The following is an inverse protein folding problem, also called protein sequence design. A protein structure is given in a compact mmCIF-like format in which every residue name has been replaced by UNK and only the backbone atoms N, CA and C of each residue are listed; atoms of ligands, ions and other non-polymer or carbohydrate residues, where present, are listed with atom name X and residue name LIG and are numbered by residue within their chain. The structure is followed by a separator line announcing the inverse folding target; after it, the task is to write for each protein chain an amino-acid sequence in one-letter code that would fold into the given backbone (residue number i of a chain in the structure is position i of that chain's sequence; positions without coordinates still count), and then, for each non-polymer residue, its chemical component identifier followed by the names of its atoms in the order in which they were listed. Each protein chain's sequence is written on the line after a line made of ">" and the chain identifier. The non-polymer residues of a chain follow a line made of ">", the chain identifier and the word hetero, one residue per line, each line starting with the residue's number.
data_IF_120149714653
#
_entry.id   IF_120149714653
#
_cell.length_a   1.000
_cell.length_b   1.000
_cell.length_c   1.000
_cell.angle_alpha   90.00
_cell.angle_beta   90.00
_cell.angle_gamma   90.00
#
_symmetry.space_group_name_H-M   'P 1'
#
loop_
_entity.id
_entity.type
_entity.pdbx_description
1 polymer ?
#
# COMPACT_ATOMS: atom_id res chain seq x y z
N UNK A 1 -27.70 7.85 -5.48
CA UNK A 1 -26.23 7.58 -5.86
C UNK A 1 -25.40 6.75 -6.37
N UNK A 2 -25.81 5.53 -7.38
CA UNK A 2 -25.17 4.41 -7.43
C UNK A 2 -23.73 4.29 -7.87
N UNK A 3 -22.74 5.26 -7.80
CA UNK A 3 -21.73 5.47 -8.71
C UNK A 3 -20.52 4.54 -8.14
N UNK A 4 -20.33 3.60 -6.89
CA UNK A 4 -19.06 2.91 -6.40
C UNK A 4 -18.91 2.24 -7.16
N UNK A 5 -19.59 1.03 -7.80
CA UNK A 5 -19.60 -0.30 -8.62
C UNK A 5 -19.06 0.46 -9.45
N UNK A 6 -19.24 1.24 -10.55
CA UNK A 6 -18.54 1.09 -11.90
C UNK A 6 -17.24 1.52 -11.94
N UNK A 7 -16.91 2.57 -10.90
CA UNK A 7 -15.54 2.65 -10.72
C UNK A 7 -14.59 1.75 -10.15
N UNK A 8 -15.14 0.69 -9.59
CA UNK A 8 -14.42 -0.38 -8.85
C UNK A 8 -14.24 -1.44 -10.17
N UNK A 9 -15.05 -1.71 -11.07
CA UNK A 9 -15.11 -2.13 -12.43
C UNK A 9 -13.95 -1.94 -13.28
N UNK A 10 -13.76 -0.97 -13.45
CA UNK A 10 -12.57 -0.44 -14.36
C UNK A 10 -11.49 -0.90 -13.86
N UNK A 11 -11.22 0.01 -12.79
CA UNK A 11 -10.37 -0.39 -11.60
C UNK A 11 -9.92 -1.87 -12.08
N UNK A 12 -10.75 -2.64 -11.60
CA UNK A 12 -10.38 -4.06 -11.49
C UNK A 12 -9.40 -4.74 -12.66
N UNK A 13 -10.20 -4.10 -14.08
CA UNK A 13 -9.68 -4.46 -15.09
C UNK A 13 -8.54 -4.05 -15.71
N UNK A 14 -8.25 -2.23 -15.07
CA UNK A 14 -7.49 -2.14 -15.25
C UNK A 14 -5.67 -2.58 -14.30
N UNK A 15 -6.26 -2.76 -13.48
CA UNK A 15 -5.22 -3.80 -12.69
C UNK A 15 -4.78 -5.19 -13.40
N UNK A 16 -5.68 -6.04 -13.86
CA UNK A 16 -5.37 -7.26 -14.83
C UNK A 16 -4.72 -6.78 -16.05
N UNK A 17 -4.75 -5.44 -16.32
CA UNK A 17 -3.81 -5.36 -17.72
C UNK A 17 -2.44 -4.91 -16.83
N UNK A 18 -2.18 -4.31 -15.71
CA UNK A 18 -0.98 -3.96 -15.30
C UNK A 18 0.11 -5.41 -15.14
N UNK A 19 -1.01 -6.14 -14.19
CA UNK A 19 -0.15 -7.32 -13.71
C UNK A 19 -0.02 -8.16 -14.99
N UNK A 20 -0.90 -8.20 -16.19
CA UNK A 20 -0.22 -9.08 -17.32
C UNK A 20 0.50 -8.37 -17.73
N UNK A 21 1.04 -7.06 -18.02
CA UNK A 21 1.97 -6.68 -18.56
C UNK A 21 3.05 -6.68 -17.65
N UNK A 22 3.39 -6.37 -16.94
CA UNK A 22 4.50 -6.29 -15.73
C UNK A 22 5.23 -8.15 -15.52
N UNK A 23 4.07 -8.87 -15.61
CA UNK A 23 4.69 -10.35 -15.50
C UNK A 23 4.95 -10.98 -16.99
N UNK A 24 4.30 -10.69 -18.13
CA UNK A 24 4.85 -10.30 -19.59
C UNK A 24 6.91 -9.75 -19.50
N UNK A 25 6.84 -8.52 -18.63
CA UNK A 25 7.72 -7.83 -18.94
C UNK A 25 8.73 -8.50 -18.08
N UNK A 26 10.04 -9.17 -18.64
CA UNK A 26 11.12 -9.58 -17.54
C UNK A 26 11.17 -8.88 -16.60
N UNK A 27 11.51 -9.33 -14.99
CA UNK A 27 11.46 -8.74 -14.11
C UNK A 27 13.23 -7.74 -14.40
N UNK A 28 13.01 -6.03 -14.26
CA UNK A 28 13.84 -5.71 -13.93
C UNK A 28 14.96 -5.72 -12.96
N UNK A 29 14.67 -6.78 -11.86
CA UNK A 29 15.89 -7.65 -10.74
C UNK A 29 15.26 -9.14 -11.60
N UNK A 30 15.93 -9.73 -12.39
CA UNK A 30 16.69 -11.01 -12.37
C UNK A 30 17.75 -11.27 -11.44
N UNK A 31 17.77 -11.30 -10.44
CA UNK A 31 18.50 -12.04 -9.49
C UNK A 31 17.95 -12.72 -8.63
N UNK A 32 17.85 -13.80 -7.75
CA UNK A 32 18.46 -14.52 -6.70
C UNK A 32 16.84 -14.52 -5.53
N UNK A 33 15.99 -15.64 -5.50
CA UNK A 33 16.05 -16.59 -4.11
C UNK A 33 15.52 -17.60 -4.89
N UNK A 34 15.35 -18.70 -3.83
CA UNK A 34 15.25 -20.15 -4.41
C UNK A 34 13.09 -20.46 -4.49
N UNK A 35 13.26 -21.37 -4.91
CA UNK A 35 11.98 -21.82 -4.90
C UNK A 35 11.06 -22.49 -4.33
N UNK A 36 10.76 -22.16 -2.96
CA UNK A 36 9.64 -22.81 -1.72
C UNK A 36 7.97 -22.20 -1.85
N UNK A 37 7.55 -22.17 -3.23
CA UNK A 37 6.23 -21.87 -3.13
C UNK A 37 5.45 -20.81 -2.77
N UNK A 38 6.20 -19.78 -2.12
CA UNK A 38 5.90 -18.24 -1.39
C UNK A 38 7.00 -17.27 -2.07
N UNK A 39 7.02 -17.28 -3.32
CA UNK A 39 8.16 -16.27 -3.99
C UNK A 39 8.21 -15.04 -3.07
N UNK A 40 9.63 -15.65 -2.29
CA UNK A 40 10.29 -13.98 -1.63
C UNK A 40 10.95 -13.49 -1.95
N UNK A 41 10.35 -12.19 -2.40
CA UNK A 41 10.81 -11.31 -3.26
C UNK A 41 12.42 -10.51 -2.13
N UNK A 42 13.68 -11.13 -2.51
CA UNK A 42 14.64 -10.18 -1.48
C UNK A 42 14.76 -8.82 -1.64
N UNK A 43 14.47 -8.69 -2.20
CA UNK A 43 14.20 -7.11 -2.37
C UNK A 43 12.73 -6.47 -2.42
N UNK A 44 12.61 -5.12 -2.16
CA UNK A 44 11.18 -4.58 -2.04
C UNK A 44 11.03 -4.31 -3.49
N UNK A 45 10.00 -3.98 -4.15
CA UNK A 45 9.12 -4.11 -5.78
C UNK A 45 9.62 -2.25 -5.89
N UNK A 46 10.16 -1.87 -6.85
CA UNK A 46 11.50 -0.73 -7.21
C UNK A 46 9.79 0.38 -7.61
N UNK A 47 8.58 -0.05 -7.93
CA UNK A 47 7.29 1.16 -8.65
C UNK A 47 6.16 -0.01 -8.15
N UNK A 48 5.11 1.48 -8.33
CA UNK A 48 4.25 0.41 -7.93
C UNK A 48 3.41 -0.87 -8.85
N UNK A 49 3.36 -0.32 -10.38
CA UNK A 49 3.28 -1.57 -10.90
C UNK A 49 3.89 -3.33 -10.76
N UNK A 50 5.43 -2.86 -10.02
CA UNK A 50 5.92 -4.34 -9.89
C UNK A 50 5.53 -4.92 -8.77
N UNK A 51 4.87 -3.99 -7.77
CA UNK A 51 4.03 -3.77 -6.26
C UNK A 51 2.94 -4.90 -6.66
N UNK A 52 1.89 -4.15 -7.42
CA UNK A 52 0.50 -4.58 -7.77
C UNK A 52 0.70 -6.23 -8.32
N UNK A 53 1.84 -6.26 -9.28
CA UNK A 53 1.85 -7.65 -9.94
C UNK A 53 2.24 -8.71 -9.04
N UNK A 54 3.60 -7.98 -7.79
CA UNK A 54 3.64 -9.13 -6.92
C UNK A 54 2.71 -9.61 -6.28
N UNK A 55 1.89 -9.14 -5.58
CA UNK A 55 0.88 -8.85 -4.63
C UNK A 55 -0.09 -9.37 -5.05
N UNK A 56 -0.69 -9.15 -6.71
CA UNK A 56 -1.72 -9.74 -7.36
C UNK A 56 -3.01 -9.88 -6.58
N UNK A 57 -3.78 -10.47 -6.05
CA UNK A 57 -5.09 -10.94 -5.48
C UNK A 57 -4.78 -11.54 -4.30
N UNK A 58 -3.75 -11.80 -3.91
CA UNK A 58 -3.53 -12.14 -2.75
C UNK A 58 -3.31 -11.47 -1.25
N UNK A 59 -4.25 -11.36 -0.56
CA UNK A 59 -4.46 -10.71 1.23
C UNK A 59 -3.23 -10.80 1.64
N UNK A 60 -2.46 -12.38 1.85
CA UNK A 60 -1.06 -12.43 2.70
C UNK A 60 -0.16 -11.76 1.81
N UNK A 61 -0.06 -11.97 0.70
CA UNK A 61 0.52 -10.90 -0.07
C UNK A 61 0.80 -9.64 0.08
N UNK A 62 -0.22 -9.03 -0.57
CA UNK A 62 -0.62 -7.58 0.48
C UNK A 62 0.12 -7.24 2.14
N UNK A 63 -0.33 -8.44 2.87
CA UNK A 63 -0.14 -7.85 4.35
C UNK A 63 1.45 -7.91 4.55
N UNK A 64 1.74 -9.24 3.76
CA UNK A 64 3.37 -9.26 4.09
C UNK A 64 4.85 -7.93 3.17
N UNK A 65 4.06 -7.36 1.98
CA UNK A 65 4.15 -6.39 1.81
C UNK A 65 3.98 -5.20 2.21
N UNK A 66 3.61 -4.77 2.85
CA UNK A 66 2.64 -3.79 4.05
C UNK A 66 3.99 -3.79 5.13
N UNK A 67 3.75 -4.89 5.78
CA UNK A 67 4.54 -5.20 6.97
C UNK A 67 6.36 -4.92 6.87
N UNK A 68 6.88 -5.06 5.49
CA UNK A 68 8.56 -5.17 4.87
C UNK A 68 8.35 -3.42 4.83
N UNK A 69 7.64 -3.10 4.22
CA UNK A 69 7.63 -1.35 4.06
C UNK A 69 7.53 -0.59 5.13
N UNK A 70 6.38 -1.44 6.30
CA UNK A 70 6.84 -0.28 7.40
C UNK A 70 7.90 -0.71 8.38
N UNK A 71 8.65 -1.92 8.44
CA UNK A 71 9.87 -1.91 8.39
C UNK A 71 11.29 -1.09 8.57
N UNK A 72 11.41 -0.60 7.08
CA UNK A 72 12.21 -0.01 6.29
C UNK A 72 11.76 1.34 6.89
N UNK A 73 10.69 1.99 6.82
CA UNK A 73 10.19 3.35 7.36
C UNK A 73 10.57 3.36 8.72
N UNK A 74 10.34 2.30 9.89
CA UNK A 74 11.19 2.17 10.82
C UNK A 74 12.28 2.44 10.99
N UNK A 75 13.13 1.68 10.10
CA UNK A 75 14.53 1.45 10.38
C UNK A 75 15.43 3.24 9.57
N UNK A 76 14.64 3.59 8.36
CA UNK A 76 15.16 4.76 7.84
C UNK A 76 14.34 5.86 8.67
N UNK A 77 13.27 6.02 9.83
CA UNK A 77 12.91 7.09 10.36
C UNK A 77 13.89 7.77 11.45
N UNK A 78 14.72 7.45 11.80
CA UNK A 78 15.99 7.82 12.90
C UNK A 78 16.77 8.70 11.89
N UNK A 79 17.02 8.59 10.88
CA UNK A 79 17.69 9.47 9.81
C UNK A 79 16.95 10.29 8.88
N UNK A 80 15.90 10.38 8.37
CA UNK A 80 14.86 10.93 7.63
C UNK A 80 13.57 11.78 8.50
N UNK A 81 13.10 11.27 9.66
CA UNK A 81 12.33 12.21 10.13
C UNK A 81 11.28 12.74 8.72
N UNK A 82 10.64 11.49 8.42
CA UNK A 82 9.38 11.16 7.05
C UNK A 82 8.83 11.48 7.85
N UNK A 83 7.92 11.08 9.11
CA UNK A 83 6.71 10.09 9.13
C UNK A 83 6.20 10.80 10.66
N UNK A 84 5.25 11.54 10.78
CA UNK A 84 4.34 11.88 12.22
C UNK A 84 4.18 10.95 12.60
N UNK A 85 3.12 9.87 11.70
CA UNK A 85 2.84 8.74 12.46
C UNK A 85 2.97 7.55 11.43
N UNK A 86 3.42 6.41 12.06
CA UNK A 86 3.66 5.23 11.47
C UNK A 86 2.65 4.33 11.63
N UNK A 87 2.09 3.29 11.03
CA UNK A 87 1.11 2.03 11.29
C UNK A 87 2.40 1.11 11.73
N UNK A 88 1.28 0.48 13.15
CA UNK A 88 2.13 -0.55 13.45
C UNK A 88 2.11 -1.85 12.51
N UNK A 89 3.15 -2.43 12.79
CA UNK A 89 3.15 -4.01 12.10
C UNK A 89 2.16 -5.14 12.44
N UNK A 90 1.52 -4.92 13.38
CA UNK A 90 0.75 -5.62 13.96
C UNK A 90 -0.78 -5.04 13.54
N UNK A 91 -0.81 -3.66 13.08
CA UNK A 91 -2.18 -3.59 12.95
C UNK A 91 -3.10 -4.40 11.41
N UNK A 92 -3.36 -5.54 11.84
CA UNK A 92 -4.34 -6.46 11.51
C UNK A 92 -5.72 -6.18 10.83
N UNK A 93 -5.75 -5.10 10.58
CA UNK A 93 -6.91 -4.40 9.42
C UNK A 93 -6.26 -4.03 8.16
N UNK A 94 -5.62 -4.89 7.81
CA UNK A 94 -5.23 -5.56 6.18
C UNK A 94 -6.51 -5.87 5.99
N UNK A 95 -6.98 -5.89 3.94
CA UNK A 95 -8.19 -5.70 3.94
C UNK A 95 -8.67 -7.14 3.96
N UNK A 96 -9.74 -7.59 4.60
CA UNK A 96 -10.54 -8.95 4.58
C UNK A 96 -11.20 -9.32 3.64
N UNK A 97 -10.30 -9.94 2.74
CA UNK A 97 -11.29 -10.12 1.34
C UNK A 97 -10.42 -9.82 0.34
N UNK A 98 -10.24 -10.64 -0.87
CA UNK A 98 -9.14 -10.23 -2.30
C UNK A 98 -9.28 -8.82 -2.50
N UNK A 99 -7.83 -8.56 -2.83
CA UNK A 99 -7.04 -7.53 -2.45
C UNK A 99 -7.48 -6.48 -4.80
N UNK A 100 -8.36 -5.62 -4.44
CA UNK A 100 -9.27 -5.19 -5.58
C UNK A 100 -9.12 -3.80 -5.38
N UNK A 101 -9.28 -3.82 -6.94
CA UNK A 101 -9.20 -2.13 -7.21
C UNK A 101 -7.52 -1.68 -8.11
N UNK A 102 -7.76 -0.81 -8.73
CA UNK A 102 -6.12 -0.56 -9.13
C UNK A 102 -5.04 -0.35 -8.50
N UNK A 103 -5.27 0.01 -6.91
CA UNK A 103 -4.22 0.00 -6.20
C UNK A 103 -4.51 -0.71 -5.17
N UNK A 104 -5.04 -1.85 -4.95
CA UNK A 104 -5.37 -2.72 -4.14
C UNK A 104 -3.97 -3.51 -3.83
N UNK A 105 -4.37 -3.31 -2.05
CA UNK A 105 -2.54 -4.05 -1.63
C UNK A 105 -0.99 -3.29 -1.58
N UNK A 106 -1.27 -2.16 -2.41
CA UNK A 106 -0.02 -1.08 -2.53
C UNK A 106 -0.10 -0.09 -1.24
N UNK A 107 0.58 -0.16 0.07
CA UNK A 107 1.06 0.71 0.44
C UNK A 107 0.57 2.08 0.25
N UNK A 108 0.24 2.84 1.26
CA UNK A 108 0.52 4.37 1.01
C UNK A 108 0.56 5.25 1.82
N UNK A 109 1.16 5.90 1.86
CA UNK A 109 1.92 7.16 2.52
C UNK A 109 0.70 8.77 2.36
N UNK A 110 0.40 9.18 3.36
CA UNK A 110 -0.45 10.38 3.24
C UNK A 110 0.48 11.59 3.77
N UNK A 111 0.30 13.16 2.98
CA UNK A 111 1.03 13.97 3.80
C UNK A 111 0.06 14.65 4.88
N UNK A 112 0.36 14.61 6.29
CA UNK A 112 -0.11 14.66 7.45
C UNK A 112 -1.68 16.01 7.48
N UNK A 113 -1.69 16.72 6.64
CA UNK A 113 -2.80 18.00 5.89
C UNK A 113 -4.14 16.84 5.07
N UNK A 114 -3.59 15.34 5.17
CA UNK A 114 -4.54 14.96 3.98
C UNK A 114 -5.69 14.00 5.72
N UNK A 115 -6.84 14.15 5.00
CA UNK A 115 -7.90 13.71 6.61
C UNK A 115 -7.74 12.13 6.13
N UNK A 116 -7.22 11.22 7.26
CA UNK A 116 -8.12 10.30 7.39
C UNK A 116 -9.24 10.03 8.68
N UNK A 117 -10.73 9.33 8.47
CA UNK A 117 -11.21 9.67 9.32
C UNK A 117 -11.09 8.73 10.53
N UNK A 118 -11.37 9.57 11.84
CA UNK A 118 -11.02 8.95 13.17
C UNK A 118 -9.58 8.51 12.96
N UNK A 119 -8.56 8.64 12.61
CA UNK A 119 -6.91 8.78 12.16
C UNK A 119 -6.74 10.21 12.73
N UNK A 120 -5.50 10.54 13.44
CA UNK A 120 -5.17 11.60 13.98
C UNK A 120 -4.41 12.47 12.62
N UNK A 121 -4.56 13.91 12.46
CA UNK A 121 -4.64 15.06 11.29
C UNK A 121 -4.24 15.96 11.57
N UNK A 122 -2.52 16.26 12.14
CA UNK A 122 -2.63 17.15 12.79
C UNK A 122 -1.90 18.37 11.80
N UNK A 123 -1.18 18.26 10.80
CA UNK A 123 -0.98 19.17 9.20
C UNK A 123 0.54 19.58 10.20
N UNK A 124 0.84 18.65 10.80
CA UNK A 124 2.57 19.14 11.81
C UNK A 124 2.20 20.52 12.35
N UNK A 125 1.07 20.61 13.20
CA UNK A 125 0.50 22.19 13.61
C UNK A 125 0.13 21.86 14.70
N UNK A 126 0.39 22.91 16.29
CA UNK A 126 -0.30 22.70 17.47
C UNK A 126 -1.74 22.98 17.39
N UNK A 127 -2.19 23.88 16.15
CA UNK A 127 -3.19 24.06 16.47
C UNK A 127 -4.40 23.16 15.90
N UNK A 128 -3.72 22.15 15.69
CA UNK A 128 -4.63 20.91 15.30
C UNK A 128 -4.28 19.70 15.79
N UNK A 129 -3.25 19.69 17.46
CA UNK A 129 -2.72 18.68 18.09
C UNK A 129 -3.86 17.88 18.11
N UNK A 130 -3.72 16.67 18.14
CA UNK A 130 -4.90 15.53 17.75
C UNK A 130 -6.55 15.54 17.83
N UNK A 131 -6.53 16.65 16.38
CA UNK A 131 -7.45 16.29 15.65
C UNK A 131 -7.91 15.45 15.13
N UNK A 132 -8.90 14.51 14.80
CA UNK A 132 -9.73 13.89 14.58
C UNK A 132 -10.88 14.23 13.55
N UNK A 133 -10.51 14.30 12.14
CA UNK A 133 -11.42 14.43 11.35
C UNK A 133 -12.68 13.41 11.35
N UNK A 134 -13.89 13.99 11.27
CA UNK A 134 -14.72 13.10 10.50
C UNK A 134 -15.49 12.34 9.58
N UNK A 135 -14.28 12.63 8.76
CA UNK A 135 -14.50 12.39 7.14
C UNK A 135 -13.07 11.59 6.73
N UNK A 136 -12.97 11.22 5.90
CA UNK A 136 -11.42 10.92 4.93
C UNK A 136 -11.80 11.88 3.48
N UNK A 137 -10.78 12.22 3.10
CA UNK A 137 -10.59 13.05 2.41
C UNK A 137 -10.89 12.69 0.93
N UNK A 138 -11.71 13.33 0.14
CA UNK A 138 -11.50 12.73 -1.81
C UNK A 138 -10.42 13.19 -2.12
N UNK A 139 -9.83 11.84 -2.92
CA UNK A 139 -8.66 11.74 -4.07
C UNK A 139 -9.77 12.45 -5.06
#
# INVERSE_FOLDING_TARGET
>A
RDEPAAANRTGAAMRAAVIARCRGAAPLAARSARDDGCRFVSSLPNDACELIATVGESEQAASDMFRRFVRRARAAEPSLNAYVDLAKEEEEDGPTGPVTGLLGGVPLGAKASFCVEGTVSDACSDVLDRYRPPYTATA
#
